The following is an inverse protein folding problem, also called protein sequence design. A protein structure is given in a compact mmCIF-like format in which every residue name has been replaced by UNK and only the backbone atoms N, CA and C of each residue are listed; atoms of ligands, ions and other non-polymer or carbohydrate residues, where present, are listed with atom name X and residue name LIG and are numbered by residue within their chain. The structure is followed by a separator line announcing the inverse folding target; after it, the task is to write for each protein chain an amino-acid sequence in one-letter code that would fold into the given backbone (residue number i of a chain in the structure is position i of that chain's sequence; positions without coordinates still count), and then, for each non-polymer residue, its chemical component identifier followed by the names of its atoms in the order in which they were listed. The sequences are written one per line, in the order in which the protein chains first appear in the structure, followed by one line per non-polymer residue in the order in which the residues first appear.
data_IF_002451283911
#
_entry.id   IF_002451283911
#
_cell.length_a   1.000
_cell.length_b   1.000
_cell.length_c   1.000
_cell.angle_alpha   90.00
_cell.angle_beta   90.00
_cell.angle_gamma   90.00
#
_symmetry.space_group_name_H-M   'P 1'
#
loop_
_entity.id
_entity.type
_entity.pdbx_description
1 polymer ?
#
# COMPACT_ATOMS: atom_id res chain seq x y z
N UNK A 1 -14.65 9.40 24.77
CA UNK A 1 -14.72 10.23 23.09
C UNK A 1 -13.07 9.69 22.56
N UNK A 2 -12.30 9.17 22.66
CA UNK A 2 -10.85 9.07 21.97
C UNK A 2 -10.40 8.30 20.81
N UNK A 3 -11.51 7.49 20.59
CA UNK A 3 -10.88 6.54 19.11
C UNK A 3 -11.10 7.20 18.04
N UNK A 4 -11.97 8.32 17.85
CA UNK A 4 -11.68 9.24 16.09
C UNK A 4 -10.58 9.79 16.18
N UNK A 5 -9.71 10.05 16.52
CA UNK A 5 -8.50 10.96 16.09
C UNK A 5 -7.34 9.91 16.34
N UNK A 6 -7.19 8.71 16.82
CA UNK A 6 -6.43 7.27 17.15
C UNK A 6 -6.83 7.23 15.34
N UNK A 7 -7.73 6.71 14.76
CA UNK A 7 -8.08 6.23 13.72
C UNK A 7 -7.38 7.28 12.60
N UNK A 8 -7.49 8.08 13.09
CA UNK A 8 -7.36 9.56 11.86
C UNK A 8 -5.66 9.58 11.58
N UNK A 9 -5.56 9.25 12.59
CA UNK A 9 -3.73 9.31 12.50
C UNK A 9 -3.04 8.33 11.99
N UNK A 10 -3.70 7.41 12.07
CA UNK A 10 -3.64 5.49 11.52
C UNK A 10 -3.39 5.41 9.89
N UNK A 11 -5.13 5.84 9.60
CA UNK A 11 -5.02 6.68 7.83
C UNK A 11 -4.03 7.62 7.80
N UNK A 12 -3.63 7.83 8.41
CA UNK A 12 -2.56 9.56 7.94
C UNK A 12 -1.27 8.48 7.37
N UNK A 13 -1.14 7.43 8.51
CA UNK A 13 0.51 7.20 8.36
C UNK A 13 0.27 5.66 7.43
N UNK A 14 -0.85 5.24 7.24
CA UNK A 14 -0.79 4.31 5.99
C UNK A 14 -0.91 5.21 4.82
N UNK A 15 -1.30 6.13 4.70
CA UNK A 15 -1.37 7.15 3.14
C UNK A 15 0.10 7.32 3.32
N UNK A 16 0.68 7.73 4.05
CA UNK A 16 2.28 7.92 3.92
C UNK A 16 3.37 7.26 3.57
N UNK A 17 2.99 5.70 4.11
CA UNK A 17 3.99 4.99 3.95
C UNK A 17 3.51 4.45 2.25
N UNK A 18 2.01 4.69 2.16
CA UNK A 18 1.84 4.31 0.44
C UNK A 18 2.45 5.39 -0.78
N UNK A 19 2.77 5.96 0.23
CA UNK A 19 3.44 7.60 -0.77
C UNK A 19 5.02 7.18 -0.92
N UNK A 20 5.26 6.93 0.32
CA UNK A 20 7.09 6.16 0.30
C UNK A 20 7.19 5.29 -0.80
N UNK A 21 6.21 4.25 -0.88
CA UNK A 21 6.75 3.19 -2.06
C UNK A 21 6.38 3.59 -2.99
N UNK A 22 5.75 4.81 -3.55
CA UNK A 22 5.28 5.20 -4.79
C UNK A 22 6.90 6.18 -5.16
N UNK A 23 7.59 6.51 -3.93
CA UNK A 23 8.67 7.44 -4.38
C UNK A 23 10.27 7.05 -4.30
N UNK A 24 10.21 5.54 -3.75
CA UNK A 24 11.26 4.73 -3.00
C UNK A 24 10.31 3.21 -3.56
N UNK A 25 10.73 2.61 -4.63
CA UNK A 25 10.21 1.17 -4.49
C UNK A 25 10.94 0.16 -3.97
N UNK A 26 12.34 0.49 -3.27
CA UNK A 26 12.99 -0.47 -2.34
C UNK A 26 12.47 -0.36 -1.21
N UNK A 27 11.61 0.55 -0.96
CA UNK A 27 11.09 0.68 0.49
C UNK A 27 10.35 -0.66 0.98
N UNK A 28 9.48 -1.29 -0.03
CA UNK A 28 8.86 -2.41 0.27
C UNK A 28 9.33 -3.79 0.87
N UNK A 29 10.95 -3.21 0.82
CA UNK A 29 11.73 -4.69 0.98
C UNK A 29 11.60 -4.46 2.88
N UNK A 30 11.87 -3.42 3.28
CA UNK A 30 11.86 -2.97 5.11
C UNK A 30 10.29 -3.44 5.20
N UNK A 31 9.22 -3.42 4.72
CA UNK A 31 7.93 -3.57 4.28
C UNK A 31 7.47 -5.26 4.73
N UNK A 32 7.98 -5.80 4.13
CA UNK A 32 8.53 -7.40 3.56
C UNK A 32 9.18 -8.07 4.97
N UNK A 33 9.91 -7.33 5.17
CA UNK A 33 11.37 -7.68 6.10
C UNK A 33 10.50 -8.01 7.55
N UNK A 34 9.51 -7.14 7.82
CA UNK A 34 9.06 -6.61 9.12
C UNK A 34 7.67 -7.49 8.91
N UNK A 35 7.21 -7.95 8.17
CA UNK A 35 5.95 -9.15 8.24
C UNK A 35 4.92 -8.02 7.98
N UNK A 36 4.95 -7.36 7.28
CA UNK A 36 3.56 -6.12 7.32
C UNK A 36 2.92 -6.67 6.00
N UNK A 37 1.57 -7.02 6.55
CA UNK A 37 0.71 -7.81 5.46
C UNK A 37 -0.59 -6.74 4.58
N UNK A 38 -1.19 -7.12 3.75
CA UNK A 38 -2.16 -5.87 3.27
C UNK A 38 -3.24 -5.60 4.76
N UNK A 39 -3.58 -6.70 5.38
CA UNK A 39 -4.67 -6.90 6.28
C UNK A 39 -4.25 -5.82 7.10
N UNK A 40 -3.13 -5.54 7.43
CA UNK A 40 -2.56 -4.48 9.01
C UNK A 40 -3.03 -3.41 8.07
N UNK A 41 -3.39 -3.51 7.35
CA UNK A 41 -3.76 -1.65 7.08
C UNK A 41 -5.57 -1.53 7.48
N UNK A 42 -6.12 -0.14 8.19
CA UNK A 42 -7.45 -0.10 8.30
C UNK A 42 -8.14 -0.05 7.58
N UNK A 43 -8.08 0.87 6.08
CA UNK A 43 -8.70 1.21 5.39
C UNK A 43 -8.53 -0.48 4.71
N UNK A 44 -9.64 -0.97 3.90
CA UNK A 44 -9.92 -1.63 2.86
C UNK A 44 -8.96 -1.07 1.69
N UNK A 45 -9.15 -0.05 1.07
CA UNK A 45 -8.96 0.93 -0.39
C UNK A 45 -7.18 0.05 0.10
N UNK A 46 -6.79 0.66 1.31
CA UNK A 46 -5.33 1.02 1.32
C UNK A 46 -4.68 -0.43 1.33
N UNK A 47 -5.28 -1.92 2.04
CA UNK A 47 -5.18 -2.86 1.95
C UNK A 47 -4.90 -3.20 0.30
N UNK A 48 -6.04 -3.03 -0.60
CA UNK A 48 -5.61 -3.22 -2.07
C UNK A 48 -4.65 -2.80 -2.70
N UNK A 49 -4.64 -1.55 -2.20
CA UNK A 49 -3.50 -0.77 -3.02
C UNK A 49 -2.19 -1.36 -2.35
N UNK A 50 -1.81 -1.35 -1.38
CA UNK A 50 -0.63 -2.43 -0.61
C UNK A 50 -0.36 -3.66 -1.09
N UNK A 51 -1.18 -4.06 -1.02
CA UNK A 51 -1.63 -5.84 -2.00
C UNK A 51 -1.18 -5.82 -3.68
N UNK A 52 -1.41 -4.83 -4.01
CA UNK A 52 -1.13 -4.01 -5.59
C UNK A 52 0.30 -4.20 -6.30
N UNK A 53 0.57 -2.90 -4.86
CA UNK A 53 2.12 -2.95 -5.13
C UNK A 53 2.76 -3.78 -4.62
N UNK A 54 2.64 -4.67 -3.76
CA UNK A 54 3.32 -5.55 -3.51
C UNK A 54 3.15 -6.92 -4.61
N UNK A 55 1.95 -7.01 -5.07
CA UNK A 55 2.52 -8.19 -6.39
C UNK A 55 3.14 -7.61 -7.97
N UNK A 56 3.29 -5.60 -7.80
CA UNK A 56 4.00 -5.35 -8.69
C UNK A 56 5.25 -5.82 -8.59
N UNK A 57 5.57 -5.58 -7.20
CA UNK A 57 6.92 -5.84 -6.41
C UNK A 57 7.23 -6.92 -7.26
N UNK A 58 6.64 -8.32 -6.44
CA UNK A 58 6.73 -9.95 -7.14
C UNK A 58 7.27 -10.09 -8.31
N UNK A 59 6.41 -9.33 -9.03
CA UNK A 59 6.35 -9.69 -10.46
C UNK A 59 7.76 -8.52 -11.52
N UNK A 60 8.77 -7.73 -11.06
CA UNK A 60 9.34 -7.07 -11.25
C UNK A 60 9.13 -5.72 -11.98
N UNK A 61 8.03 -5.48 -11.63
CA UNK A 61 7.12 -4.55 -12.22
C UNK A 61 7.65 -2.86 -11.73
N UNK A 62 7.60 -1.57 -12.17
CA UNK A 62 7.76 -0.67 -11.01
C UNK A 62 6.65 -0.18 -10.43
N UNK A 63 6.62 0.07 -9.32
CA UNK A 63 5.25 0.85 -8.48
C UNK A 63 5.15 2.11 -8.34
N UNK A 64 4.61 2.59 -9.76
CA UNK A 64 3.95 4.06 -10.61
C UNK A 64 2.95 4.34 -10.30
N UNK A 65 2.19 5.43 -10.25
CA UNK A 65 0.95 5.92 -10.20
C UNK A 65 -0.02 4.84 -11.46
N UNK A 66 0.56 5.11 -12.61
CA UNK A 66 0.43 4.24 -14.21
C UNK A 66 0.58 2.76 -13.56
N UNK A 67 1.21 2.08 -13.40
CA UNK A 67 1.30 0.66 -13.50
C UNK A 67 0.50 0.12 -12.49
N UNK A 68 0.47 0.97 -11.29
CA UNK A 68 -0.67 0.20 -10.27
C UNK A 68 -2.70 0.84 -10.81
N UNK A 69 -2.76 1.71 -11.33
CA UNK A 69 -3.82 2.07 -12.43
C UNK A 69 -3.92 0.95 -13.12
N UNK A 70 -3.28 0.39 -14.21
CA UNK A 70 -3.27 -0.75 -14.68
C UNK A 70 -3.39 -2.01 -14.33
N UNK A 71 -2.88 -2.93 -12.96
CA UNK A 71 -2.68 -3.43 -12.58
C UNK A 71 -4.18 -3.87 -11.78
N UNK A 72 -4.92 -2.59 -11.03
CA UNK A 72 -6.15 -2.65 -10.49
C UNK A 72 -7.03 -2.71 -11.61
N UNK A 73 -7.17 -1.88 -12.26
CA UNK A 73 -7.82 -1.92 -13.60
C UNK A 73 -8.01 -3.66 -14.50
N UNK A 74 -6.80 -4.21 -14.25
CA UNK A 74 -6.96 -5.52 -15.34
C UNK A 74 -7.93 -6.16 -13.70
N UNK A 75 -7.34 -6.31 -12.71
CA UNK A 75 -8.20 -7.12 -11.50
C UNK A 75 -9.94 -6.95 -11.51
N UNK A 76 -10.35 -5.64 -12.02
CA UNK A 76 -11.75 -5.56 -11.76
C UNK A 76 -12.70 -5.55 -13.30
N UNK A 77 -11.89 -6.56 -14.07
CA UNK A 77 -12.70 -6.89 -15.35
C UNK A 77 -12.88 -8.58 -15.55
#
# INVERSE_FOLDING_TARGET
MVANQYDLSNIKMEAELLAILLSDNNAIIDLVDADIKSEDFLLPKHQILFDAMNNLYIQNAPITITTLSEYLQKMMI
#
